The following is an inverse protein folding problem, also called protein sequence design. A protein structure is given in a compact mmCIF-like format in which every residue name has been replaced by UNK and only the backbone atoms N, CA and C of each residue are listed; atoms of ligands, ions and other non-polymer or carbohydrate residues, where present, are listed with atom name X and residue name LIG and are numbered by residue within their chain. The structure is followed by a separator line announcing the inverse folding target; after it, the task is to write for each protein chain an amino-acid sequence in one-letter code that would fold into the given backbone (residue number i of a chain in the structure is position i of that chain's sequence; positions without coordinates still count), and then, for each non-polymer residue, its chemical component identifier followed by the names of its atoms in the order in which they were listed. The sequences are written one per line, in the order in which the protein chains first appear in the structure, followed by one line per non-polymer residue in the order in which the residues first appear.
data_IF_649901517800
#
_entry.id   IF_649901517800
#
_cell.length_a   1.000
_cell.length_b   1.000
_cell.length_c   1.000
_cell.angle_alpha   90.00
_cell.angle_beta   90.00
_cell.angle_gamma   90.00
#
_symmetry.space_group_name_H-M   'P 1'
#
loop_
_entity.id
_entity.type
_entity.pdbx_description
1 polymer ?
#
# COMPACT_ATOMS: atom_id res chain seq x y z
N UNK A 1 4.17 -8.09 -22.36
CA UNK A 1 5.33 -8.29 -20.82
C UNK A 1 4.87 -7.92 -19.52
N UNK A 2 5.34 -9.06 -18.94
CA UNK A 2 5.00 -8.78 -17.27
C UNK A 2 5.77 -7.71 -16.89
N UNK A 3 5.33 -6.86 -16.28
CA UNK A 3 5.61 -5.53 -15.68
C UNK A 3 6.25 -6.20 -13.69
N UNK A 4 7.54 -5.78 -13.86
CA UNK A 4 7.73 -5.44 -12.16
C UNK A 4 7.36 -4.09 -12.03
N UNK A 5 6.01 -3.70 -10.43
CA UNK A 5 6.07 -3.07 -10.20
C UNK A 5 6.55 -2.49 -8.74
N UNK A 6 7.45 -3.51 -8.28
CA UNK A 6 7.77 -3.08 -6.82
C UNK A 6 8.98 -4.23 -6.70
N UNK A 7 10.37 -3.61 -6.02
CA UNK A 7 11.05 -4.68 -5.44
C UNK A 7 11.56 -4.18 -4.01
N UNK A 8 11.37 -5.03 -2.76
CA UNK A 8 11.55 -5.20 -1.84
C UNK A 8 12.88 -5.77 -1.73
N UNK A 9 14.03 -5.79 -0.70
CA UNK A 9 15.01 -5.99 -0.14
C UNK A 9 14.93 -6.46 1.52
N UNK A 10 15.44 -7.36 1.59
CA UNK A 10 15.71 -8.24 2.96
C UNK A 10 16.68 -6.62 3.61
N UNK A 11 16.83 -6.57 4.90
CA UNK A 11 18.25 -6.07 5.69
C UNK A 11 19.03 -6.32 5.63
N UNK A 12 19.40 -7.55 5.34
CA UNK A 12 20.82 -7.90 4.63
C UNK A 12 21.15 -7.57 3.20
N UNK A 13 20.07 -7.13 2.69
CA UNK A 13 20.53 -6.48 1.04
C UNK A 13 20.68 -8.08 0.30
N UNK A 14 20.90 -9.28 0.75
CA UNK A 14 21.42 -11.12 0.44
C UNK A 14 19.76 -11.35 -0.25
N UNK A 15 18.74 -10.78 -0.22
CA UNK A 15 17.55 -11.25 -0.51
C UNK A 15 17.04 -10.11 -1.11
N UNK A 16 15.89 -10.07 -2.14
CA UNK A 16 15.11 -9.53 -2.74
C UNK A 16 13.53 -10.41 -3.36
N UNK A 17 12.50 -9.92 -3.82
CA UNK A 17 11.35 -9.93 -3.90
C UNK A 17 10.97 -8.87 -4.89
N UNK A 18 10.65 -9.50 -6.31
CA UNK A 18 10.36 -9.06 -7.17
C UNK A 18 8.66 -9.02 -7.22
N UNK A 19 7.55 -8.13 -7.22
CA UNK A 19 6.12 -7.79 -7.34
C UNK A 19 5.86 -7.52 -8.95
N UNK A 20 5.20 -8.24 -9.42
CA UNK A 20 4.82 -8.73 -10.91
C UNK A 20 3.83 -8.17 -11.36
N UNK A 21 3.20 -7.29 -11.85
CA UNK A 21 1.87 -7.40 -12.87
C UNK A 21 1.83 -8.15 -14.08
N UNK A 22 0.96 -9.22 -14.00
CA UNK A 22 0.62 -9.83 -15.45
C UNK A 22 0.28 -9.20 -16.12
N UNK A 23 0.30 -9.09 -17.78
CA UNK A 23 -0.39 -8.84 -18.50
C UNK A 23 -1.32 -9.65 -19.40
N UNK A 24 -1.43 -10.92 -19.05
CA UNK A 24 -2.41 -11.78 -19.64
C UNK A 24 -3.68 -11.41 -18.87
N UNK A 25 -3.53 -11.07 -17.45
CA UNK A 25 -4.68 -11.48 -17.11
C UNK A 25 -4.95 -10.14 -15.72
N UNK A 26 -3.77 -9.27 -16.00
CA UNK A 26 -3.99 -8.15 -14.49
C UNK A 26 -3.91 -8.30 -13.16
N UNK A 27 -3.54 -9.96 -12.89
CA UNK A 27 -3.17 -10.46 -11.79
C UNK A 27 -1.70 -10.28 -11.22
N UNK A 28 -1.44 -10.20 -9.88
CA UNK A 28 -0.28 -9.74 -9.58
C UNK A 28 0.71 -11.39 -8.74
N UNK A 29 2.18 -11.32 -9.34
CA UNK A 29 2.37 -12.61 -8.90
C UNK A 29 4.09 -11.65 -8.07
N UNK A 30 5.01 -12.93 -7.83
CA UNK A 30 6.20 -12.41 -7.00
C UNK A 30 7.26 -13.53 -7.58
N UNK A 31 8.22 -12.92 -7.36
CA UNK A 31 9.56 -13.81 -7.39
C UNK A 31 11.14 -13.68 -6.53
N UNK A 32 11.27 -14.39 -5.68
CA UNK A 32 12.28 -14.06 -4.78
C UNK A 32 13.78 -14.53 -5.17
N UNK A 33 14.37 -13.78 -4.80
CA UNK A 33 15.74 -13.93 -5.42
C UNK A 33 16.87 -13.30 -4.54
N UNK A 34 17.88 -14.43 -4.54
CA UNK A 34 19.37 -14.37 -3.78
C UNK A 34 20.50 -13.63 -4.41
N UNK A 35 21.13 -12.54 -3.80
CA UNK A 35 22.51 -12.33 -3.93
C UNK A 35 23.40 -13.45 -4.05
N UNK A 36 24.63 -13.88 -4.93
CA UNK A 36 24.94 -15.09 -5.33
C UNK A 36 26.57 -13.80 -5.48
N UNK A 37 27.73 -14.12 -4.64
CA UNK A 37 28.73 -13.43 -4.99
C UNK A 37 29.56 -14.48 -5.97
N UNK A 38 29.93 -13.80 -6.81
CA UNK A 38 31.25 -14.63 -7.72
C UNK A 38 32.61 -15.04 -7.02
N UNK A 39 32.94 -15.94 -7.44
CA UNK A 39 34.45 -16.52 -6.75
C UNK A 39 35.28 -15.29 -7.22
N UNK A 40 36.32 -15.24 -6.84
CA UNK A 40 37.62 -13.77 -7.29
C UNK A 40 37.43 -14.23 -8.78
N UNK A 41 37.88 -15.43 -9.36
CA UNK A 41 38.43 -15.29 -10.30
C UNK A 41 37.56 -15.32 -11.43
N UNK A 42 35.92 -15.35 -11.09
CA UNK A 42 34.95 -15.13 -11.82
C UNK A 42 34.62 -13.57 -11.67
N UNK A 43 35.02 -12.87 -10.48
CA UNK A 43 35.08 -11.64 -10.82
C UNK A 43 35.62 -10.80 -11.62
N UNK A 44 36.66 -11.10 -11.97
CA UNK A 44 37.80 -10.38 -12.58
C UNK A 44 37.67 -10.61 -14.26
N UNK A 45 37.39 -12.02 -15.05
CA UNK A 45 36.80 -12.03 -15.66
C UNK A 45 35.32 -11.23 -16.41
N UNK A 46 34.10 -11.36 -15.45
CA UNK A 46 33.10 -10.78 -15.61
C UNK A 46 32.57 -9.62 -15.45
N UNK A 47 33.54 -8.78 -14.32
CA UNK A 47 33.96 -7.40 -14.09
C UNK A 47 32.34 -7.02 -13.23
N UNK A 48 31.83 -8.40 -12.56
CA UNK A 48 30.84 -8.44 -11.74
C UNK A 48 31.08 -8.75 -10.31
N UNK A 49 30.43 -8.54 -9.22
CA UNK A 49 31.00 -8.93 -8.25
C UNK A 49 29.78 -10.17 -7.77
N UNK A 50 28.76 -10.06 -8.29
CA UNK A 50 27.72 -11.57 -8.12
C UNK A 50 26.53 -11.31 -8.88
N UNK A 51 25.33 -12.36 -8.62
CA UNK A 51 24.28 -12.00 -9.47
C UNK A 51 23.18 -12.09 -8.36
N UNK A 52 21.73 -12.05 -9.32
CA UNK A 52 20.72 -12.41 -8.11
C UNK A 52 20.11 -13.68 -8.80
N UNK A 53 20.66 -14.88 -8.15
CA UNK A 53 19.77 -16.28 -8.67
C UNK A 53 18.96 -16.51 -7.97
N UNK A 54 17.56 -16.59 -8.73
CA UNK A 54 16.26 -16.87 -8.58
C UNK A 54 16.17 -18.26 -7.44
N UNK A 55 15.36 -17.81 -6.30
CA UNK A 55 15.56 -18.81 -5.09
C UNK A 55 14.19 -19.84 -5.65
N UNK A 56 13.41 -19.39 -5.90
CA UNK A 56 11.94 -20.51 -6.09
C UNK A 56 10.50 -19.37 -6.67
N UNK A 57 9.62 -19.42 -7.51
CA UNK A 57 8.20 -19.47 -7.51
C UNK A 57 7.25 -19.97 -6.69
N UNK A 58 6.90 -19.34 -5.26
CA UNK A 58 5.74 -19.59 -5.09
C UNK A 58 4.00 -19.42 -6.23
N UNK A 59 3.61 -20.04 -6.20
CA UNK A 59 2.87 -19.85 -7.64
C UNK A 59 1.30 -19.18 -6.72
N UNK A 60 1.70 -18.12 -6.09
CA UNK A 60 0.30 -16.86 -5.49
C UNK A 60 0.15 -16.13 -6.62
N UNK A 61 -0.85 -16.21 -6.62
CA UNK A 61 -1.70 -14.98 -7.26
C UNK A 61 -2.82 -14.18 -6.69
N UNK A 62 -2.39 -13.05 -6.71
CA UNK A 62 -3.11 -12.03 -5.60
C UNK A 62 -3.84 -11.07 -7.26
N UNK A 63 -4.88 -11.05 -6.78
CA UNK A 63 -5.71 -9.89 -7.72
C UNK A 63 -5.51 -8.57 -7.28
N UNK A 64 -4.62 -8.01 -6.35
CA UNK A 64 -4.53 -6.83 -5.43
C UNK A 64 -2.70 -7.05 -5.42
N UNK A 65 -1.97 -5.40 -5.40
CA UNK A 65 -0.58 -5.49 -5.36
C UNK A 65 -0.11 -5.76 -3.79
N UNK A 66 -0.90 -4.96 -3.11
CA UNK A 66 -1.16 -5.35 -1.70
C UNK A 66 -1.08 -6.37 -1.22
N UNK A 67 -1.87 -7.25 -1.56
CA UNK A 67 -2.26 -8.68 -0.83
C UNK A 67 -0.71 -9.89 -1.88
N UNK A 68 -0.28 -9.14 -2.95
CA UNK A 68 1.01 -9.95 -3.17
C UNK A 68 1.84 -9.45 -2.74
N UNK A 69 2.22 -7.99 -2.31
CA UNK A 69 3.37 -7.16 -1.40
C UNK A 69 3.61 -8.14 -0.06
N UNK A 70 1.80 -8.46 0.79
CA UNK A 70 1.72 -9.33 1.93
C UNK A 70 2.72 -10.58 1.84
N UNK A 71 1.82 -11.25 0.38
CA UNK A 71 2.68 -12.79 0.88
C UNK A 71 3.44 -12.61 0.30
N UNK A 72 4.12 -12.00 -0.81
CA UNK A 72 5.84 -11.63 -0.91
C UNK A 72 6.43 -11.09 0.55
N UNK A 73 6.24 -10.74 1.43
CA UNK A 73 6.66 -10.40 2.23
C UNK A 73 7.12 -11.74 3.30
N UNK A 74 5.87 -12.12 3.80
CA UNK A 74 5.92 -13.41 4.32
C UNK A 74 6.59 -14.54 3.69
N UNK A 75 6.71 -15.09 2.40
CA UNK A 75 7.61 -15.79 1.28
C UNK A 75 9.07 -15.18 1.69
N UNK A 76 9.34 -14.03 1.64
CA UNK A 76 10.84 -13.31 1.88
C UNK A 76 11.21 -13.88 3.33
N UNK A 77 10.58 -13.35 4.52
CA UNK A 77 10.93 -13.37 5.72
C UNK A 77 11.21 -14.91 6.12
N UNK A 78 10.24 -15.94 5.44
CA UNK A 78 10.36 -17.56 5.52
C UNK A 78 11.79 -18.21 4.84
N UNK A 79 12.22 -17.23 4.08
CA UNK A 79 13.55 -17.40 2.96
C UNK A 79 14.68 -16.96 3.93
N UNK A 80 14.34 -15.37 4.04
CA UNK A 80 15.67 -14.78 4.76
C UNK A 80 15.72 -15.76 6.52
N UNK A 81 14.58 -15.55 7.11
CA UNK A 81 14.77 -15.95 8.17
C UNK A 81 14.90 -14.24 8.74
N UNK A 82 14.85 -13.42 8.48
CA UNK A 82 14.67 -12.04 8.63
C UNK A 82 13.79 -11.59 8.92
N UNK A 83 13.37 -10.87 10.31
CA UNK A 83 12.30 -9.42 10.56
C UNK A 83 12.39 -8.58 9.07
N UNK A 84 11.50 -8.89 7.87
CA UNK A 84 10.86 -7.54 6.71
C UNK A 84 10.42 -6.57 7.44
N UNK A 85 11.11 -5.50 8.49
CA UNK A 85 10.72 -4.26 8.77
C UNK A 85 10.73 -3.53 7.38
N UNK A 86 9.56 -2.80 6.96
CA UNK A 86 9.40 -1.91 6.01
C UNK A 86 9.91 -0.78 6.84
N UNK A 87 10.93 -0.21 6.69
CA UNK A 87 11.58 0.90 6.98
C UNK A 87 10.83 2.37 6.40
N UNK A 88 11.19 3.11 7.32
CA UNK A 88 10.05 4.56 6.96
C UNK A 88 10.82 5.47 5.33
N UNK A 89 11.41 4.35 4.70
CA UNK A 89 11.87 5.01 3.53
C UNK A 89 11.07 4.24 2.45
N UNK A 90 10.52 3.47 2.50
CA UNK A 90 9.62 2.42 1.83
C UNK A 90 8.19 2.96 1.84
N UNK A 91 7.81 3.65 3.45
CA UNK A 91 6.54 4.22 3.42
C UNK A 91 6.63 5.23 2.68
N UNK A 92 7.81 6.44 2.82
CA UNK A 92 8.17 7.45 2.35
C UNK A 92 7.80 7.51 0.46
N UNK A 93 7.94 6.47 -0.26
CA UNK A 93 7.77 6.45 -1.42
C UNK A 93 5.89 6.31 -1.76
N UNK A 94 5.25 5.85 -0.56
CA UNK A 94 3.90 6.02 -0.66
C UNK A 94 3.23 7.66 -0.59
N UNK A 95 4.39 8.07 0.84
CA UNK A 95 4.04 9.12 0.78
C UNK A 95 4.55 10.77 -0.36
N UNK A 96 5.50 10.10 -0.72
CA UNK A 96 5.92 11.24 -1.78
C UNK A 96 5.17 11.38 -3.01
N UNK A 97 3.74 10.28 -3.29
CA UNK A 97 3.20 10.98 -3.78
C UNK A 97 1.29 11.96 -3.72
N UNK A 98 1.05 12.05 -2.62
CA UNK A 98 0.41 12.47 -1.83
C UNK A 98 0.47 14.11 -1.81
N UNK A 99 -0.22 14.85 -3.11
CA UNK A 99 0.31 16.06 -2.93
C UNK A 99 -0.58 16.86 -1.73
N UNK A 100 -0.06 18.02 -1.40
CA UNK A 100 -0.94 19.09 -0.56
C UNK A 100 -2.02 19.37 -0.93
N UNK A 101 -3.36 19.47 0.12
CA UNK A 101 -3.27 19.24 1.69
C UNK A 101 -3.17 17.80 2.15
N UNK A 102 -3.29 16.66 1.29
CA UNK A 102 -3.02 15.09 1.66
C UNK A 102 -1.55 14.79 2.81
N UNK A 103 -2.51 14.17 3.60
CA UNK A 103 -1.34 14.03 4.77
C UNK A 103 -1.72 12.69 5.48
N UNK A 104 -0.93 11.54 5.31
CA UNK A 104 -0.23 10.64 6.00
C UNK A 104 -0.25 10.71 7.68
N UNK A 105 -0.96 9.83 8.29
CA UNK A 105 -1.37 9.62 9.55
C UNK A 105 -0.59 8.92 9.82
N UNK A 106 0.43 9.10 11.22
CA UNK A 106 1.12 8.01 12.33
C UNK A 106 0.07 8.16 12.52
N UNK A 107 0.70 6.35 13.13
CA UNK A 107 -0.31 5.26 14.38
C UNK A 107 -1.06 5.93 15.21
N UNK A 108 -0.63 6.93 15.95
CA UNK A 108 -0.39 7.53 17.45
C UNK A 108 -1.45 8.29 16.89
N UNK A 109 -1.90 8.85 15.48
CA UNK A 109 -3.27 10.03 15.30
C UNK A 109 -4.41 9.44 14.56
N UNK A 110 -4.33 7.89 14.08
CA UNK A 110 -5.03 7.42 13.67
C UNK A 110 -6.32 7.23 14.93
N UNK A 111 -6.33 7.05 15.55
CA UNK A 111 -7.03 6.31 16.57
C UNK A 111 -8.69 7.09 16.71
N UNK A 112 -7.79 9.08 17.33
CA UNK A 112 -8.62 9.59 17.22
C UNK A 112 -10.03 9.77 15.96
N UNK A 113 -9.46 9.43 14.31
CA UNK A 113 -10.52 10.07 13.58
C UNK A 113 -11.43 8.27 13.33
N UNK A 114 -10.43 7.38 13.48
CA UNK A 114 -11.41 6.25 13.93
C UNK A 114 -12.73 6.32 14.88
N UNK A 115 -12.38 6.37 16.19
CA UNK A 115 -13.13 6.51 17.02
C UNK A 115 -14.59 7.81 16.58
N UNK A 116 -13.74 8.98 16.04
CA UNK A 116 -14.84 9.81 15.65
C UNK A 116 -15.74 9.15 14.57
N UNK A 117 -15.30 8.50 12.99
CA UNK A 117 -15.98 8.01 12.52
C UNK A 117 -17.47 6.67 13.37
N UNK A 118 -16.49 6.19 14.17
CA UNK A 118 -17.72 5.19 14.79
C UNK A 118 -18.98 5.86 15.68
N UNK A 119 -18.26 7.37 16.27
CA UNK A 119 -18.99 8.51 16.96
C UNK A 119 -20.39 9.07 16.18
N UNK A 120 -19.80 8.79 14.52
CA UNK A 120 -20.67 9.48 13.53
C UNK A 120 -22.06 8.50 13.29
N UNK A 121 -21.23 7.52 12.92
CA UNK A 121 -22.15 6.22 12.10
C UNK A 121 -23.52 5.80 12.82
N UNK A 122 -24.76 5.63 12.07
CA UNK A 122 -25.63 5.04 12.38
C UNK A 122 -25.73 3.79 12.31
N UNK A 123 -26.78 2.73 12.79
CA UNK A 123 -26.63 1.67 12.76
C UNK A 123 -27.03 1.49 11.21
N UNK A 124 -27.51 2.32 10.38
CA UNK A 124 -28.10 2.00 9.11
C UNK A 124 -27.14 2.17 8.23
N UNK A 125 -25.78 3.34 8.59
CA UNK A 125 -24.81 3.62 7.66
C UNK A 125 -23.82 2.26 7.14
N UNK A 126 -23.55 2.51 5.27
CA UNK A 126 -22.73 1.75 4.98
C UNK A 126 -21.98 1.14 5.55
N UNK A 127 -21.43 2.34 5.96
CA UNK A 127 -19.62 1.78 6.52
C UNK A 127 -20.16 1.40 8.12
N UNK A 128 -21.00 1.47 8.84
CA UNK A 128 -21.18 0.62 10.18
C UNK A 128 -20.39 -0.70 10.11
N UNK A 129 -19.75 -1.05 11.27
CA UNK A 129 -19.14 -2.17 11.62
C UNK A 129 -18.06 -2.94 10.35
N UNK A 130 -17.67 -1.37 9.01
CA UNK A 130 -16.31 -1.88 8.42
C UNK A 130 -15.50 -1.95 9.25
N UNK A 131 -14.22 -2.50 9.55
CA UNK A 131 -12.99 -2.78 10.04
C UNK A 131 -12.50 -1.71 9.05
N UNK A 132 -12.24 -0.43 9.60
CA UNK A 132 -11.71 0.99 8.89
C UNK A 132 -10.58 1.50 9.51
N UNK A 133 -9.39 1.60 9.49
CA UNK A 133 -8.16 2.02 9.84
C UNK A 133 -7.68 3.41 9.23
N UNK A 134 -7.96 4.69 9.59
CA UNK A 134 -7.54 5.99 8.99
C UNK A 134 -6.19 5.68 8.81
N UNK A 135 -5.82 6.49 7.04
CA UNK A 135 -4.64 6.04 6.40
C UNK A 135 -4.17 7.39 6.31
N UNK A 136 -4.85 8.51 6.01
CA UNK A 136 -4.71 9.99 5.54
C UNK A 136 -5.68 10.74 5.82
N UNK A 137 -5.12 12.44 5.80
CA UNK A 137 -6.46 13.34 6.20
C UNK A 137 -5.98 14.35 5.06
N UNK A 138 -6.78 15.26 4.51
CA UNK A 138 -6.78 16.73 4.43
C UNK A 138 -6.87 17.66 5.57
N UNK A 139 -5.98 18.48 5.35
CA UNK A 139 -5.66 19.75 6.40
C UNK A 139 -6.26 21.01 5.67
N UNK A 140 -6.79 20.62 4.35
CA UNK A 140 -8.09 22.07 4.38
C UNK A 140 -9.73 21.36 3.71
N UNK A 141 -9.97 20.51 4.35
CA UNK A 141 -11.12 19.84 4.42
C UNK A 141 -11.13 18.96 5.27
N UNK A 142 -12.18 18.48 6.43
CA UNK A 142 -12.38 17.48 7.29
C UNK A 142 -12.78 16.37 6.70
N UNK A 143 -12.03 16.17 5.77
CA UNK A 143 -11.95 14.31 4.82
C UNK A 143 -10.94 14.09 5.09
N UNK A 144 -10.99 12.70 5.22
CA UNK A 144 -10.28 11.52 5.94
C UNK A 144 -10.22 10.29 4.95
N UNK A 145 -9.38 9.65 4.68
CA UNK A 145 -9.34 8.67 3.77
C UNK A 145 -8.96 7.41 4.80
N UNK A 146 -9.76 6.53 4.92
CA UNK A 146 -9.96 5.26 5.63
C UNK A 146 -9.37 4.07 4.74
N UNK A 147 -8.98 3.13 5.33
CA UNK A 147 -8.34 1.91 4.21
C UNK A 147 -9.22 0.39 4.93
N UNK A 148 -10.40 -0.15 4.42
CA UNK A 148 -10.75 -1.52 4.83
C UNK A 148 -9.27 -2.64 4.63
N UNK A 149 -8.40 -3.06 5.43
CA UNK A 149 -7.74 -3.99 5.16
C UNK A 149 -8.18 -5.50 4.75
N UNK A 150 -9.16 -5.77 4.92
CA UNK A 150 -9.74 -7.04 4.47
C UNK A 150 -10.08 -6.89 3.30
N UNK A 151 -10.22 -6.02 2.19
CA UNK A 151 -10.96 -5.81 0.75
C UNK A 151 -10.05 -4.88 0.11
N UNK A 152 -9.36 -4.05 0.60
CA UNK A 152 -7.91 -3.44 -0.15
C UNK A 152 -8.55 -1.91 -0.46
N UNK A 153 -9.93 -1.87 -0.22
CA UNK A 153 -10.67 -0.66 -0.35
C UNK A 153 -10.49 0.74 0.68
N UNK A 154 -10.49 1.64 -0.35
CA UNK A 154 -10.07 2.95 0.14
C UNK A 154 -11.38 4.14 0.52
N UNK A 155 -12.11 4.50 1.66
CA UNK A 155 -12.43 5.00 1.95
C UNK A 155 -12.55 6.29 2.22
N UNK A 156 -12.93 7.59 1.17
CA UNK A 156 -12.68 9.00 1.11
C UNK A 156 -13.76 9.61 1.98
N UNK A 157 -14.20 9.82 3.54
CA UNK A 157 -14.82 9.95 4.23
C UNK A 157 -14.87 11.44 4.71
N UNK A 158 -15.83 12.34 4.31
CA UNK A 158 -16.04 13.87 5.23
C UNK A 158 -16.75 13.74 6.29
N UNK A 159 -16.10 13.58 7.63
CA UNK A 159 -16.27 13.56 8.60
C UNK A 159 -17.36 15.12 9.07
N UNK A 160 -18.48 14.89 9.93
CA UNK A 160 -19.51 16.06 10.09
C UNK A 160 -18.70 16.99 11.54
N UNK A 161 -17.97 16.14 12.23
CA UNK A 161 -17.77 16.52 13.81
C UNK A 161 -19.15 16.54 14.32
N UNK A 162 -20.22 15.58 13.93
CA UNK A 162 -21.71 16.01 14.57
C UNK A 162 -21.96 14.56 15.18
N UNK A 163 -22.55 14.57 16.39
CA UNK A 163 -23.10 13.23 16.96
C UNK A 163 -24.56 12.94 16.18
N UNK A 164 -25.35 13.90 15.52
CA UNK A 164 -26.39 13.30 14.72
C UNK A 164 -26.75 12.45 14.05
N UNK A 165 -26.34 11.45 14.15
CA UNK A 165 -26.28 9.86 13.27
C UNK A 165 -27.19 9.58 12.25
N UNK A 166 -27.18 9.99 10.91
CA UNK A 166 -28.05 9.38 9.72
C UNK A 166 -27.55 8.65 9.18
N UNK A 167 -28.50 8.01 8.20
CA UNK A 167 -28.06 6.64 7.18
C UNK A 167 -27.24 7.58 5.88
N UNK A 168 -27.03 8.48 6.13
CA UNK A 168 -27.26 9.85 4.46
C UNK A 168 -25.22 10.33 5.00
N UNK A 169 -25.12 10.39 6.31
CA UNK A 169 -23.78 11.05 6.86
C UNK A 169 -23.11 9.99 7.94
N UNK A 170 -21.82 10.13 7.86
CA UNK A 170 -20.95 10.88 6.64
C UNK A 170 -20.74 10.32 5.43
N UNK A 171 -20.44 11.77 4.34
CA UNK A 171 -20.86 11.54 3.08
C UNK A 171 -18.90 10.53 2.44
N UNK A 172 -19.40 9.38 1.80
CA UNK A 172 -18.24 8.47 1.56
C UNK A 172 -18.48 8.46 -0.05
N UNK A 173 -17.01 8.61 -0.55
CA UNK A 173 -16.81 7.96 -1.88
C UNK A 173 -15.64 6.22 -1.63
N UNK A 174 -16.41 5.75 -2.48
CA UNK A 174 -14.93 3.87 -2.52
C UNK A 174 -14.26 4.04 -3.48
N UNK A 175 -13.24 3.60 -3.67
CA UNK A 175 -12.07 3.38 -4.25
C UNK A 175 -11.38 1.80 -4.07
N UNK A 176 -11.27 1.30 -5.18
CA UNK A 176 -10.54 0.11 -5.34
C UNK A 176 -9.34 -0.20 -5.19
N UNK A 177 -8.47 1.05 -5.16
CA UNK A 177 -7.18 1.03 -4.89
C UNK A 177 -6.90 2.47 -4.36
N UNK A 178 -5.30 2.61 -3.65
CA UNK A 178 -5.33 3.78 -3.38
C UNK A 178 -4.60 4.70 -4.86
N UNK A 179 -4.18 4.18 -5.76
CA UNK A 179 -4.21 4.72 -7.05
C UNK A 179 -5.22 5.55 -7.61
N UNK A 180 -6.49 4.73 -7.52
CA UNK A 180 -7.64 5.35 -8.00
C UNK A 180 -8.23 6.66 -7.29
N UNK A 181 -7.71 6.63 -5.89
CA UNK A 181 -8.16 7.46 -5.01
C UNK A 181 -7.01 8.74 -5.52
N UNK A 182 -5.14 8.89 -6.13
CA UNK A 182 -4.36 10.05 -6.48
C UNK A 182 -5.38 10.47 -7.26
N UNK A 183 -5.78 9.46 -8.38
CA UNK A 183 -5.97 9.99 -9.98
C UNK A 183 -7.34 10.95 -9.39
N UNK A 184 -8.28 10.16 -8.55
CA UNK A 184 -9.67 11.22 -7.97
C UNK A 184 -8.92 12.59 -7.51
N UNK A 185 -7.76 12.70 -6.90
CA UNK A 185 -7.26 13.78 -6.48
C UNK A 185 -6.84 14.65 -7.57
N UNK A 186 -6.00 14.21 -8.74
CA UNK A 186 -5.90 14.73 -9.54
C UNK A 186 -6.37 15.28 -10.50
N UNK A 187 -7.34 15.07 -10.38
CA UNK A 187 -8.98 15.20 -11.21
C UNK A 187 -9.31 16.33 -11.24
N UNK A 188 -9.56 16.41 -9.71
CA UNK A 188 -10.11 17.27 -8.77
C UNK A 188 -9.46 18.70 -8.86
N UNK A 189 -8.08 18.61 -8.96
CA UNK A 189 -7.54 19.74 -8.21
C UNK A 189 -6.60 20.22 -9.96
N UNK A 190 -7.50 19.30 -10.94
CA UNK A 190 -7.17 20.29 -12.04
C UNK A 190 -8.11 21.23 -12.44
N UNK A 191 -9.08 21.34 -12.04
CA UNK A 191 -10.19 22.11 -11.89
C UNK A 191 -10.06 23.26 -10.93
N UNK A 192 -9.10 23.98 -10.65
CA UNK A 192 -8.93 25.07 -9.42
C UNK A 192 -7.89 25.99 -10.05
N UNK A 193 -7.39 26.02 -11.38
CA UNK A 193 -6.54 26.80 -11.85
C UNK A 193 -6.59 27.49 -13.29
N UNK A 194 -8.69 27.78 -12.82
CA UNK A 194 -9.03 28.15 -14.13
C UNK A 194 -9.46 30.05 -13.91
#
# INVERSE_FOLDING_TARGET
MDEVVQVIYSPSEIYKVEIIKRNRDGLFTFLIYKWIEHDPDVKEIMNEEGFWGPLFSQKSLSDTAERAIQTAIEALQNVSSEDIILTAEKEVRMHSTLKEPWHILEDQFKGMLEKELESELSAMHRLFQKDLTAFARSYASDDVLFHEISTGQYYLVHLTWNQNKNERFPSFSVFSSFDDFIKYCEDTFQFIED
#
